data_IF_683294932320
#
_entry.id   IF_683294932320
#
_cell.length_a   1.000
_cell.length_b   1.000
_cell.length_c   1.000
_cell.angle_alpha   90.00
_cell.angle_beta   90.00
_cell.angle_gamma   90.00
#
_symmetry.space_group_name_H-M   'P 1'
#
loop_
_entity.id
_entity.type
_entity.pdbx_description
1 polymer ?
#
# COMPACT_ATOMS: atom_id res chain seq x y z
N UNK A 1 -19.10 -16.24 10.96
CA UNK A 1 -18.35 -15.86 10.03
C UNK A 1 -19.50 -15.47 8.74
N UNK A 2 -18.60 -14.04 8.35
CA UNK A 2 -19.64 -13.26 7.61
C UNK A 2 -19.58 -14.02 6.11
N UNK A 3 -20.60 -14.78 5.59
CA UNK A 3 -21.10 -14.91 4.38
C UNK A 3 -20.27 -14.81 3.07
N UNK A 4 -19.40 -15.42 2.32
CA UNK A 4 -18.79 -14.49 1.12
C UNK A 4 -20.08 -14.03 0.13
N UNK A 5 -20.36 -12.82 -0.05
CA UNK A 5 -21.37 -12.22 -0.45
C UNK A 5 -21.02 -12.30 -1.97
N UNK A 6 -21.31 -13.69 -2.53
CA UNK A 6 -21.06 -14.27 -4.09
C UNK A 6 -21.90 -13.03 -4.65
N UNK A 7 -23.23 -12.28 -4.79
CA UNK A 7 -24.29 -11.33 -5.56
C UNK A 7 -23.34 -10.08 -5.43
N UNK A 8 -22.11 -9.88 -4.89
CA UNK A 8 -21.77 -8.08 -4.81
C UNK A 8 -21.27 -7.98 -6.16
N UNK A 9 -20.44 -8.58 -7.03
CA UNK A 9 -20.33 -8.35 -8.60
C UNK A 9 -21.28 -7.67 -9.42
N UNK A 10 -22.83 -8.41 -9.36
CA UNK A 10 -23.86 -8.61 -9.64
C UNK A 10 -24.54 -7.12 -8.88
N UNK A 11 -24.17 -6.28 -7.95
CA UNK A 11 -25.01 -5.42 -7.06
C UNK A 11 -26.04 -4.14 -8.18
N UNK A 12 -24.95 -4.09 -9.43
CA UNK A 12 -26.19 -3.37 -10.27
C UNK A 12 -27.30 -3.63 -10.94
N UNK A 13 -26.99 -5.55 -11.68
CA UNK A 13 -28.38 -5.62 -12.01
C UNK A 13 -29.41 -6.67 -10.90
N UNK A 14 -29.09 -6.32 -9.95
CA UNK A 14 -29.51 -7.01 -8.91
C UNK A 14 -30.39 -5.20 -8.24
N UNK A 15 -30.22 -4.42 -8.55
CA UNK A 15 -30.68 -2.87 -8.19
C UNK A 15 -31.75 -2.79 -9.11
N UNK A 16 -31.23 -3.41 -10.45
CA UNK A 16 -32.68 -2.83 -11.83
C UNK A 16 -33.44 -3.79 -11.46
N UNK A 17 -32.83 -5.18 -11.11
CA UNK A 17 -34.39 -5.87 -11.33
C UNK A 17 -34.87 -6.15 -9.72
N UNK A 18 -34.61 -5.46 -8.89
CA UNK A 18 -35.39 -4.83 -7.67
C UNK A 18 -36.22 -4.00 -7.86
N UNK A 19 -35.52 -2.67 -8.71
CA UNK A 19 -36.38 -1.87 -9.20
C UNK A 19 -37.64 -1.64 -10.07
N UNK A 20 -37.58 -2.88 -11.22
CA UNK A 20 -38.81 -3.00 -11.97
C UNK A 20 -39.35 -4.44 -11.41
N UNK A 21 -39.25 -4.38 -10.04
CA UNK A 21 -40.45 -5.25 -9.50
C UNK A 21 -41.31 -5.09 -9.35
N UNK A 22 -42.47 -5.83 -9.35
CA UNK A 22 -43.48 -5.13 -9.64
C UNK A 22 -44.40 -5.22 -8.03
N UNK A 23 -44.00 -5.83 -7.49
CA UNK A 23 -44.50 -5.55 -5.84
C UNK A 23 -43.79 -4.90 -5.10
N UNK A 24 -44.04 -4.30 -3.77
CA UNK A 24 -43.50 -3.18 -3.06
C UNK A 24 -42.98 -4.15 -2.07
N UNK A 25 -43.28 -5.54 -1.82
CA UNK A 25 -42.79 -5.89 -1.12
C UNK A 25 -42.17 -7.66 -1.31
N UNK A 26 -41.19 -8.18 -1.04
CA UNK A 26 -40.65 -9.13 -1.44
C UNK A 26 -40.33 -10.12 -0.47
N UNK A 27 -41.08 -11.89 -0.74
CA UNK A 27 -40.84 -12.37 0.14
C UNK A 27 -39.46 -12.89 0.38
N UNK A 28 -39.18 -14.30 0.72
CA UNK A 28 -37.85 -15.09 0.78
C UNK A 28 -37.57 -16.29 -0.20
N UNK A 29 -39.10 -16.20 -1.13
CA UNK A 29 -38.32 -16.63 -2.45
C UNK A 29 -38.03 -16.17 -3.85
N UNK A 30 -38.99 -14.61 -3.94
CA UNK A 30 -38.27 -13.91 -4.45
C UNK A 30 -37.31 -13.28 -4.13
N UNK A 31 -36.34 -13.01 -2.90
CA UNK A 31 -34.98 -12.56 -2.34
C UNK A 31 -34.27 -13.86 -3.23
N UNK A 32 -34.50 -15.34 -2.70
CA UNK A 32 -33.83 -16.37 -3.23
C UNK A 32 -33.21 -16.26 -4.37
N UNK A 33 -34.63 -15.80 -5.40
CA UNK A 33 -34.20 -16.12 -6.97
C UNK A 33 -33.46 -14.94 -7.40
N UNK A 34 -33.54 -13.54 -6.78
CA UNK A 34 -33.37 -12.41 -7.58
C UNK A 34 -31.23 -12.75 -7.34
N UNK A 35 -31.40 -13.07 -5.99
CA UNK A 35 -29.76 -12.76 -5.60
C UNK A 35 -29.01 -13.54 -5.42
N UNK A 36 -29.90 -15.05 -6.26
CA UNK A 36 -29.40 -16.15 -6.59
C UNK A 36 -28.93 -17.09 -5.45
N UNK A 37 -29.47 -17.28 -4.15
CA UNK A 37 -29.42 -17.45 -3.07
C UNK A 37 -29.64 -18.60 -2.48
N UNK A 38 -28.77 -19.39 -1.76
CA UNK A 38 -29.53 -20.75 -0.91
C UNK A 38 -30.23 -20.08 0.00
N UNK A 39 -31.53 -20.94 0.43
CA UNK A 39 -32.59 -20.47 1.68
C UNK A 39 -31.88 -20.02 3.36
N UNK A 40 -30.43 -20.51 3.23
CA UNK A 40 -29.77 -20.31 4.46
C UNK A 40 -29.60 -18.73 4.39
N UNK A 41 -28.72 -18.11 3.51
CA UNK A 41 -27.65 -16.97 3.02
C UNK A 41 -28.97 -15.82 2.90
N UNK A 42 -30.57 -16.63 2.13
CA UNK A 42 -31.35 -15.62 1.75
C UNK A 42 -32.10 -15.43 3.46
N UNK A 43 -32.28 -15.98 4.21
CA UNK A 43 -32.67 -16.14 5.59
C UNK A 43 -31.56 -14.67 6.18
N UNK A 44 -30.21 -15.01 6.18
CA UNK A 44 -29.11 -14.36 6.98
C UNK A 44 -29.33 -12.82 6.57
N UNK A 45 -29.65 -12.28 5.14
CA UNK A 45 -29.85 -11.36 4.00
C UNK A 45 -30.97 -10.78 4.39
N UNK A 46 -31.67 -11.47 4.80
CA UNK A 46 -33.63 -10.83 5.40
C UNK A 46 -33.25 -10.15 6.52
N UNK A 47 -32.51 -10.90 7.46
CA UNK A 47 -32.34 -10.63 9.08
C UNK A 47 -31.23 -9.16 8.77
N UNK A 48 -30.34 -9.09 8.48
CA UNK A 48 -29.52 -7.74 7.89
C UNK A 48 -30.44 -6.70 7.47
N UNK A 49 -31.27 -6.81 6.68
CA UNK A 49 -31.99 -5.76 6.36
C UNK A 49 -32.67 -5.26 7.29
N UNK A 50 -33.55 -6.14 7.72
CA UNK A 50 -34.66 -5.89 9.02
C UNK A 50 -36.18 -6.31 8.21
N UNK A 51 -36.56 -7.49 8.24
CA UNK A 51 -37.99 -8.16 7.39
C UNK A 51 -38.80 -7.69 8.55
N UNK A 52 -39.82 -7.46 7.74
CA UNK A 52 -41.22 -7.04 8.41
C UNK A 52 -42.04 -8.10 8.61
N UNK A 53 -42.16 -8.43 9.88
CA UNK A 53 -43.35 -9.88 10.35
C UNK A 53 -44.47 -9.60 9.74
N UNK A 54 -45.83 -10.43 8.90
CA UNK A 54 -46.95 -10.40 8.76
C UNK A 54 -47.60 -11.03 9.76
N UNK A 55 -48.65 -10.61 10.11
CA UNK A 55 -49.93 -11.36 11.08
C UNK A 55 -49.93 -12.89 10.89
N UNK A 56 -50.12 -13.33 9.22
CA UNK A 56 -49.31 -14.31 8.89
C UNK A 56 -48.52 -15.16 9.30
N UNK A 57 -47.58 -15.18 10.05
CA UNK A 57 -46.27 -15.71 10.43
C UNK A 57 -44.95 -15.50 8.87
N UNK A 58 -45.37 -14.88 7.53
CA UNK A 58 -44.71 -14.81 6.84
C UNK A 58 -43.97 -13.65 6.62
N UNK A 59 -42.31 -13.75 6.75
CA UNK A 59 -41.31 -12.58 6.63
C UNK A 59 -41.11 -12.11 5.44
N UNK A 60 -41.39 -10.81 5.41
CA UNK A 60 -41.31 -9.85 3.94
C UNK A 60 -40.47 -8.98 4.10
N UNK A 61 -39.68 -8.46 3.11
CA UNK A 61 -38.76 -7.23 2.71
C UNK A 61 -39.28 -6.15 2.24
N UNK A 62 -39.64 -4.86 2.42
CA UNK A 62 -39.66 -3.92 1.64
C UNK A 62 -39.29 -3.42 0.65
N UNK A 63 -39.68 -3.10 -0.84
CA UNK A 63 -38.84 -3.20 -1.79
C UNK A 63 -37.71 -1.78 -1.80
N UNK A 64 -38.48 -1.04 -1.05
CA UNK A 64 -37.41 0.47 -0.89
C UNK A 64 -36.19 0.12 0.03
N UNK A 65 -36.65 -0.54 1.31
CA UNK A 65 -35.46 -0.99 2.06
C UNK A 65 -34.60 -1.60 1.53
N UNK A 66 -34.55 -2.65 0.25
CA UNK A 66 -33.70 -3.33 -0.20
C UNK A 66 -32.78 -2.51 -0.77
N UNK A 67 -33.96 -1.80 -2.18
CA UNK A 67 -32.84 -0.58 -2.65
C UNK A 67 -32.17 -0.44 -1.64
N UNK A 68 -32.19 0.98 -0.46
CA UNK A 68 -30.90 1.25 -0.29
C UNK A 68 -29.82 0.65 0.27
N UNK A 69 -30.45 -0.85 0.79
CA UNK A 69 -29.09 -1.16 1.25
C UNK A 69 -28.13 -1.50 0.35
N UNK A 70 -28.95 -1.60 -0.99
CA UNK A 70 -28.29 -2.49 -2.50
C UNK A 70 -27.31 -1.32 -2.76
N UNK A 71 -28.00 0.17 -3.11
CA UNK A 71 -27.23 1.26 -3.46
C UNK A 71 -25.92 1.80 -2.55
N UNK A 72 -26.46 1.70 -0.72
CA UNK A 72 -25.12 1.43 0.46
C UNK A 72 -23.94 0.79 -0.26
N UNK A 73 -24.49 -0.24 -0.21
CA UNK A 73 -23.18 -1.96 -0.37
C UNK A 73 -22.42 -1.64 -1.91
N UNK A 74 -23.47 -1.19 -3.02
CA UNK A 74 -22.82 -0.66 -3.91
C UNK A 74 -21.94 0.55 -3.87
N UNK A 75 -21.84 1.88 -3.09
CA UNK A 75 -21.13 2.77 -2.98
C UNK A 75 -19.74 2.62 -2.18
N UNK A 76 -20.31 1.41 -1.25
CA UNK A 76 -18.81 1.16 -0.21
C UNK A 76 -18.11 0.48 -1.38
N UNK A 77 -18.75 -0.62 -1.94
CA UNK A 77 -18.03 -1.70 -2.78
C UNK A 77 -16.98 -0.75 -3.86
N UNK A 78 -17.99 0.34 -4.36
CA UNK A 78 -17.36 1.22 -5.58
C UNK A 78 -15.67 1.95 -4.88
N UNK A 79 -16.11 2.35 -3.64
CA UNK A 79 -15.15 3.08 -2.71
C UNK A 79 -13.56 1.88 -2.35
N UNK A 80 -14.24 0.56 -2.40
CA UNK A 80 -13.08 -0.05 -1.82
C UNK A 80 -12.73 -1.17 -3.35
N UNK A 81 -12.92 -0.48 -4.10
CA UNK A 81 -12.48 -1.16 -5.55
C UNK A 81 -11.61 0.09 -6.05
N UNK A 82 -12.12 1.44 -5.80
CA UNK A 82 -11.40 2.54 -6.55
C UNK A 82 -9.75 2.98 -5.33
N UNK A 83 -10.03 2.24 -3.76
CA UNK A 83 -8.96 1.73 -3.03
C UNK A 83 -8.17 0.94 -3.37
N UNK A 84 -8.58 -0.48 -3.60
CA UNK A 84 -7.79 -1.29 -4.28
C UNK A 84 -7.13 -0.98 -6.02
N UNK A 85 -7.77 -0.49 -6.44
CA UNK A 85 -7.16 0.29 -7.99
C UNK A 85 -5.85 1.19 -7.69
N UNK A 86 -6.18 1.94 -6.70
CA UNK A 86 -5.01 3.23 -6.08
C UNK A 86 -3.97 2.35 -5.66
N UNK A 87 -4.23 1.20 -4.74
CA UNK A 87 -3.26 0.57 -4.12
C UNK A 87 -2.22 -0.62 -5.21
N UNK A 88 -3.17 -0.85 -6.10
CA UNK A 88 -2.62 -1.56 -7.41
C UNK A 88 -1.81 -0.48 -7.79
N UNK A 89 -1.93 0.55 -8.78
CA UNK A 89 -1.11 1.17 -9.11
C UNK A 89 -0.09 1.95 -8.17
N UNK A 90 -0.58 1.92 -7.15
CA UNK A 90 0.65 2.61 -6.44
C UNK A 90 1.64 1.34 -6.25
N UNK A 91 1.52 0.02 -6.00
CA UNK A 91 2.38 -1.39 -6.18
C UNK A 91 2.99 -1.20 -7.75
N UNK A 92 2.13 -1.41 -8.57
CA UNK A 92 2.59 -0.93 -10.03
C UNK A 92 3.32 0.09 -10.67
N UNK A 93 3.90 1.16 -9.63
CA UNK A 93 4.23 2.62 -9.50
C UNK A 93 5.74 2.33 -9.05
N UNK A 94 5.46 1.51 -7.71
CA UNK A 94 6.37 1.12 -6.81
C UNK A 94 6.99 -0.08 -8.13
N UNK A 95 6.85 -1.12 -8.27
CA UNK A 95 7.38 -2.45 -9.27
C UNK A 95 8.24 -1.58 -10.14
N UNK A 96 7.13 -0.61 -11.10
CA UNK A 96 7.94 -0.21 -12.21
C UNK A 96 9.04 1.00 -11.79
N UNK A 97 9.11 1.74 -10.37
CA UNK A 97 10.15 2.12 -9.89
C UNK A 97 11.19 1.09 -9.18
N UNK A 98 11.41 -0.33 -9.12
CA UNK A 98 11.84 -1.63 -8.78
C UNK A 98 12.60 -2.33 -10.16
N UNK A 99 11.59 -1.65 -11.41
CA UNK A 99 11.91 -2.21 -12.78
C UNK A 99 13.44 -0.94 -13.60
N UNK A 100 12.78 0.46 -13.28
CA UNK A 100 14.31 1.05 -13.13
C UNK A 100 15.04 1.03 -11.97
N UNK A 101 15.83 0.10 -11.74
CA UNK A 101 16.81 0.41 -10.90
C UNK A 101 17.23 2.27 -10.83
N UNK A 102 16.96 2.50 -9.37
CA UNK A 102 17.43 3.72 -9.53
C UNK A 102 18.84 3.33 -9.08
N UNK A 103 19.79 3.42 -9.87
CA UNK A 103 20.94 4.14 -9.89
C UNK A 103 21.25 5.21 -9.96
N UNK A 104 20.49 5.57 -9.11
CA UNK A 104 21.29 6.36 -8.31
C UNK A 104 22.44 5.62 -7.56
N UNK A 105 23.74 5.86 -8.55
CA UNK A 105 25.05 5.49 -7.86
C UNK A 105 24.82 5.97 -6.73
N UNK A 106 24.47 5.56 -5.43
CA UNK A 106 24.81 5.99 -4.30
C UNK A 106 26.37 5.76 -3.81
N UNK A 107 27.02 6.26 -4.72
CA UNK A 107 28.55 5.72 -4.69
C UNK A 107 28.98 6.02 -3.31
N UNK A 108 29.14 4.84 -2.76
CA UNK A 108 29.46 5.34 -1.18
C UNK A 108 30.49 6.24 -1.27
N UNK A 109 30.58 7.57 -0.55
CA UNK A 109 32.01 7.75 0.32
C UNK A 109 33.16 6.79 -0.10
N UNK A 110 34.39 6.75 -0.64
CA UNK A 110 35.10 6.51 0.27
C UNK A 110 35.67 6.77 1.67
N UNK A 111 34.48 5.92 2.56
CA UNK A 111 34.17 5.95 3.65
C UNK A 111 35.63 5.46 4.12
N UNK A 112 36.74 6.27 5.31
CA UNK A 112 38.01 6.00 5.82
C UNK A 112 37.35 5.07 7.08
N UNK A 113 38.65 3.78 6.98
CA UNK A 113 38.36 2.66 7.58
C UNK A 113 38.01 3.27 9.53
N UNK A 114 38.29 4.53 9.91
CA UNK A 114 37.39 5.09 10.66
C UNK A 114 36.40 5.58 10.96
N UNK A 115 35.65 6.18 10.13
CA UNK A 115 34.17 6.15 9.53
C UNK A 115 33.13 4.90 9.58
N UNK A 116 34.32 3.76 8.94
CA UNK A 116 33.43 2.22 8.67
C UNK A 116 33.07 1.76 10.25
N UNK A 117 34.33 1.99 11.18
CA UNK A 117 34.16 1.75 12.22
C UNK A 117 32.97 2.34 13.35
N UNK A 118 33.09 3.77 12.95
CA UNK A 118 32.02 4.48 13.79
C UNK A 118 30.81 4.35 13.75
N UNK A 119 30.34 3.94 12.43
CA UNK A 119 28.99 3.17 11.92
C UNK A 119 28.76 1.94 12.31
N UNK A 120 29.95 1.16 12.14
CA UNK A 120 29.56 -0.31 13.32
C UNK A 120 29.60 -0.03 14.11
N UNK A 121 29.67 0.60 15.39
CA UNK A 121 29.59 1.56 16.76
C UNK A 121 28.43 1.26 17.02
N UNK A 122 27.44 0.64 17.90
CA UNK A 122 26.08 0.46 18.42
C UNK A 122 25.29 -0.46 17.50
N UNK A 123 25.99 -1.19 16.69
CA UNK A 123 24.99 -2.29 15.77
C UNK A 123 25.52 -3.93 17.16
N UNK A 124 24.56 -4.72 16.45
CA UNK A 124 24.87 -6.31 17.50
C UNK A 124 26.09 -6.73 16.84
N UNK A 125 26.51 -7.41 17.86
CA UNK A 125 27.98 -8.06 16.89
C UNK A 125 28.30 -9.34 15.83
N UNK A 126 26.48 -9.54 15.69
CA UNK A 126 25.79 -10.32 14.64
C UNK A 126 25.41 -9.64 13.43
N UNK A 127 25.43 -8.23 13.44
CA UNK A 127 25.36 -7.40 12.48
C UNK A 127 26.40 -6.70 11.89
N UNK A 128 26.57 -6.81 10.24
CA UNK A 128 27.57 -6.16 9.85
C UNK A 128 27.27 -5.33 8.80
N UNK A 129 27.37 -4.16 8.32
CA UNK A 129 26.65 -3.88 7.67
C UNK A 129 27.76 -3.12 6.10
N UNK A 130 27.42 -4.25 5.32
CA UNK A 130 28.58 -4.39 3.95
C UNK A 130 28.43 -3.28 3.26
N UNK A 131 28.96 -2.13 3.07
CA UNK A 131 28.87 -0.89 2.38
C UNK A 131 29.54 -1.25 1.22
N UNK A 132 28.80 -1.43 -0.31
CA UNK A 132 29.17 -1.63 -1.65
C UNK A 132 28.21 -1.25 -2.57
N UNK A 133 28.44 -1.85 -3.72
CA UNK A 133 27.18 -1.79 -4.87
C UNK A 133 26.86 -3.35 -5.28
N UNK A 134 25.92 -3.61 -4.79
CA UNK A 134 24.53 -3.33 -3.46
C UNK A 134 25.63 -3.19 -2.48
N UNK A 135 24.63 -2.32 -1.39
CA UNK A 135 24.87 -2.25 0.25
C UNK A 135 24.00 -3.07 1.02
N UNK A 136 24.75 -4.04 1.89
CA UNK A 136 24.09 -5.04 2.47
C UNK A 136 24.15 -4.89 3.93
N UNK A 137 22.55 -5.72 4.67
CA UNK A 137 22.81 -6.09 5.57
C UNK A 137 22.93 -7.18 5.96
N UNK A 138 23.93 -7.98 6.60
CA UNK A 138 23.91 -9.32 7.23
C UNK A 138 23.54 -9.73 8.27
N UNK A 139 22.83 -10.63 8.69
CA UNK A 139 22.44 -10.70 9.67
C UNK A 139 22.58 -12.23 9.82
N UNK A 140 23.59 -12.85 10.93
CA UNK A 140 24.07 -14.16 10.98
C UNK A 140 23.40 -14.53 12.49
N UNK A 141 22.79 -16.00 12.25
CA UNK A 141 21.63 -16.17 12.85
C UNK A 141 22.02 -17.70 12.68
N UNK A 142 21.09 -18.85 14.08
CA UNK A 142 21.44 -19.91 14.28
C UNK A 142 19.94 -20.63 14.23
N UNK A 143 18.93 -19.77 15.02
CA UNK A 143 17.13 -19.96 14.89
C UNK A 143 16.29 -18.40 14.80
N UNK A 144 15.02 -19.14 14.72
CA UNK A 144 14.38 -17.93 14.37
C UNK A 144 14.15 -17.03 14.87
N UNK A 145 14.20 -17.64 15.77
CA UNK A 145 13.58 -16.38 17.56
C UNK A 145 15.25 -15.78 17.31
N UNK A 146 16.15 -15.87 17.17
CA UNK A 146 17.52 -14.72 17.67
C UNK A 146 17.80 -14.42 16.06
N UNK A 147 16.85 -14.37 14.96
CA UNK A 147 16.77 -13.67 14.18
C UNK A 147 15.86 -12.15 14.03
N UNK A 148 14.47 -12.40 14.60
CA UNK A 148 13.62 -11.61 15.30
C UNK A 148 14.14 -10.70 16.17
N UNK A 149 15.18 -11.37 17.18
CA UNK A 149 15.69 -10.16 18.39
C UNK A 149 16.68 -9.92 17.73
N UNK A 150 17.34 -10.21 16.53
CA UNK A 150 18.81 -9.24 15.66
C UNK A 150 17.75 -8.49 15.24
N UNK A 151 16.84 -8.42 14.60
CA UNK A 151 16.62 -7.66 13.70
C UNK A 151 15.74 -6.40 14.53
N UNK A 152 15.24 -6.67 15.35
CA UNK A 152 14.62 -5.86 16.50
C UNK A 152 15.90 -5.07 17.22
N UNK A 153 16.89 -5.44 17.58
CA UNK A 153 17.84 -4.88 18.33
C UNK A 153 18.44 -3.93 17.07
N UNK A 154 18.95 -4.71 16.17
CA UNK A 154 18.86 -3.97 14.89
C UNK A 154 18.89 -2.38 14.60
N UNK A 155 17.22 -2.62 14.64
CA UNK A 155 16.29 -1.32 14.49
C UNK A 155 16.14 -0.65 15.05
N UNK A 156 16.16 -0.85 16.49
CA UNK A 156 16.95 0.26 17.98
C UNK A 156 17.92 0.63 17.47
N UNK A 157 19.01 -0.11 17.36
CA UNK A 157 20.25 0.57 16.80
C UNK A 157 20.16 1.74 15.76
N UNK A 158 19.69 1.28 14.89
CA UNK A 158 19.45 2.26 14.12
C UNK A 158 18.35 2.91 13.94
N UNK A 159 17.51 2.88 14.57
CA UNK A 159 16.66 4.26 15.21
C UNK A 159 17.03 5.19 15.71
N UNK A 160 18.50 5.09 16.93
CA UNK A 160 19.05 5.40 18.06
C UNK A 160 19.93 6.46 16.87
N UNK A 161 20.41 5.89 16.46
CA UNK A 161 21.65 6.94 15.08
C UNK A 161 21.05 6.91 13.64
N UNK A 162 19.88 7.55 13.28
CA UNK A 162 19.32 7.57 12.54
C UNK A 162 19.73 8.71 11.74
N UNK A 163 19.87 9.71 12.48
CA UNK A 163 20.44 10.83 11.58
C UNK A 163 22.63 11.22 11.27
N UNK A 164 23.03 9.78 11.63
CA UNK A 164 24.24 9.41 11.25
C UNK A 164 24.11 8.69 9.97
N UNK A 165 23.35 7.52 9.71
CA UNK A 165 22.69 6.78 8.46
C UNK A 165 22.22 8.00 7.52
N UNK A 166 21.56 9.02 7.99
CA UNK A 166 20.66 9.59 7.17
C UNK A 166 21.69 10.32 6.29
N UNK A 167 23.06 11.33 6.68
CA UNK A 167 23.85 12.09 6.45
C UNK A 167 24.74 10.98 5.56
N UNK A 168 24.65 9.44 5.61
CA UNK A 168 25.75 8.50 4.64
C UNK A 168 25.06 8.30 2.99
N UNK A 169 23.73 8.49 3.47
CA UNK A 169 23.15 8.49 2.02
C UNK A 169 22.64 9.69 1.57
N UNK A 170 22.55 10.67 2.32
CA UNK A 170 22.21 12.19 1.59
C UNK A 170 22.56 12.33 0.17
N UNK A 171 22.28 12.37 -0.84
CA UNK A 171 22.36 12.99 -2.46
C UNK A 171 23.64 13.93 -2.25
N UNK A 172 24.65 13.98 -2.43
CA UNK A 172 25.59 14.93 -2.69
C UNK A 172 24.93 16.02 -3.54
N UNK A 173 24.65 17.14 -3.08
CA UNK A 173 24.61 18.63 -4.15
C UNK A 173 26.06 18.54 -5.15
N UNK A 174 26.78 17.92 -5.13
CA UNK A 174 27.30 18.38 -6.25
C UNK A 174 27.41 19.23 -7.35
N UNK A 175 25.61 19.35 -8.04
CA UNK A 175 24.94 20.00 -8.64
C UNK A 175 25.64 21.59 -8.26
N UNK A 176 25.51 21.62 -7.36
CA UNK A 176 25.39 23.16 -6.77
C UNK A 176 27.22 23.58 -6.96
N UNK A 177 28.02 23.16 -6.33
CA UNK A 177 29.29 22.98 -6.37
C UNK A 177 30.00 23.34 -8.19
N UNK A 178 29.20 22.16 -8.76
CA UNK A 178 30.09 22.43 -9.95
C UNK A 178 29.62 23.42 -10.92
N UNK A 179 28.47 23.79 -10.36
CA UNK A 179 27.68 25.18 -11.62
C UNK A 179 28.83 26.12 -11.07
N UNK A 180 28.57 26.52 -9.54
CA UNK A 180 29.36 27.41 -9.33
C UNK A 180 30.71 27.88 -9.50
N UNK A 181 31.43 26.68 -9.78
CA UNK A 181 32.57 26.92 -10.53
C UNK A 181 32.83 26.86 -11.67
N UNK A 182 32.12 26.30 -12.93
CA UNK A 182 31.93 26.60 -14.25
C UNK A 182 31.37 27.90 -14.56
N UNK A 183 30.68 28.83 -13.31
CA UNK A 183 29.98 29.79 -14.00
C UNK A 183 31.61 31.32 -13.56
N UNK A 184 31.95 30.44 -12.49
CA UNK A 184 33.36 31.00 -12.45
C UNK A 184 34.85 31.12 -13.42
N UNK A 185 34.94 29.89 -14.11
CA UNK A 185 35.62 29.58 -14.89
C UNK A 185 35.46 30.27 -16.67
N UNK A 186 33.92 30.62 -16.85
CA UNK A 186 33.70 30.85 -17.66
C UNK A 186 33.13 32.66 -17.85
N UNK A 187 32.95 33.13 -16.85
CA UNK A 187 33.69 34.47 -16.32
C UNK A 187 35.03 34.68 -16.40
N UNK A 188 36.09 33.89 -16.48
CA UNK A 188 37.43 34.08 -16.03
C UNK A 188 37.86 33.97 -17.85
N UNK A 189 37.32 33.05 -18.38
CA UNK A 189 37.22 32.67 -19.93
C UNK A 189 36.93 33.61 -20.63
N UNK A 190 35.87 34.55 -20.42
CA UNK A 190 35.46 35.95 -21.27
C UNK A 190 36.18 36.75 -21.12
N UNK A 191 36.59 37.05 -19.71
CA UNK A 191 37.68 38.22 -19.12
C UNK A 191 38.99 38.05 -20.20
N UNK A 192 39.80 36.84 -20.31
CA UNK A 192 40.79 36.65 -20.81
C UNK A 192 40.72 36.83 -22.66
N UNK A 193 39.82 36.66 -22.58
CA UNK A 193 39.43 36.47 -24.60
C UNK A 193 39.39 37.63 -25.42
N UNK A 194 40.80 37.49 -26.33
CA UNK A 194 41.16 38.41 -27.08
C UNK A 194 40.69 38.35 -28.55
N UNK A 195 39.60 39.12 -29.17
CA UNK A 195 40.04 38.59 -30.76
C UNK A 195 41.33 38.79 -31.39
N UNK A 196 41.62 37.78 -32.17
CA UNK A 196 42.67 38.10 -32.95
C UNK A 196 42.28 38.94 -34.52
#
# INVERSE_FOLDING_TARGET
MPFPRSWLPRIRSIVAAVEDWPAEHLDREAIAQVFALKRRATLSLMKEIGPIRLRTGRWILPREKLIAFLQAQAKETEVELARKERFTQSLLAADASLLRRPSILLAPRTLSSEQREAYAVGLPESVTLELGSPNQLVVEFATIEELAERLLATGIALNNRFSLYQDLFAPQSQAAHDEDQAEREDAEWLRNWRPD
#
